data_IF_870996473826
#
_entry.id   IF_870996473826
#
_cell.length_a   1.000
_cell.length_b   1.000
_cell.length_c   1.000
_cell.angle_alpha   90.00
_cell.angle_beta   90.00
_cell.angle_gamma   90.00
#
_symmetry.space_group_name_H-M   'P 1'
#
loop_
_entity.id
_entity.type
_entity.pdbx_description
1 polymer ?
#
# COMPACT_ATOMS: atom_id res chain seq x y z
N UNK A 1 13.23 8.43 35.69
CA UNK A 1 11.81 8.84 34.73
C UNK A 1 11.24 8.27 33.71
N UNK A 2 10.63 7.86 33.59
CA UNK A 2 10.41 7.22 32.65
C UNK A 2 8.81 7.24 32.13
N UNK A 3 9.02 7.79 31.05
CA UNK A 3 8.90 8.71 29.47
C UNK A 3 7.20 8.43 29.18
N UNK A 4 6.62 9.86 29.28
CA UNK A 4 5.21 10.47 28.75
C UNK A 4 5.09 9.19 27.66
N UNK A 5 5.49 8.93 26.35
CA UNK A 5 4.70 8.42 25.32
C UNK A 5 4.74 6.76 25.73
N UNK A 6 4.82 5.98 26.90
CA UNK A 6 4.23 4.73 26.80
C UNK A 6 2.59 5.07 27.91
N UNK A 7 2.58 5.92 28.26
CA UNK A 7 1.50 6.51 29.32
C UNK A 7 0.34 6.93 28.05
N UNK A 8 0.94 7.54 27.38
CA UNK A 8 -0.33 8.46 26.32
C UNK A 8 -0.05 6.97 24.99
N UNK A 9 0.66 5.98 25.02
CA UNK A 9 -0.10 5.02 23.78
C UNK A 9 -0.42 3.99 24.38
N UNK A 10 -0.92 3.80 26.25
CA UNK A 10 -1.71 3.19 27.29
C UNK A 10 -3.09 3.58 27.04
N UNK A 11 -3.11 5.14 26.99
CA UNK A 11 -4.56 5.85 27.03
C UNK A 11 -5.29 5.93 25.74
N UNK A 12 -4.25 5.97 25.07
CA UNK A 12 -4.92 5.71 23.10
C UNK A 12 -5.82 4.39 23.33
N UNK A 13 -4.80 3.29 23.47
CA UNK A 13 -5.38 1.82 23.48
C UNK A 13 -6.38 1.35 24.15
N UNK A 14 -6.96 2.16 25.21
CA UNK A 14 -8.05 2.13 26.34
C UNK A 14 -9.05 2.67 25.07
N UNK A 15 -8.95 4.24 24.78
CA UNK A 15 -10.09 4.56 24.47
C UNK A 15 -10.30 4.42 22.89
N UNK A 16 -9.57 3.90 22.12
CA UNK A 16 -9.65 3.09 21.33
C UNK A 16 -10.64 1.97 21.11
N UNK A 17 -10.44 1.02 22.35
CA UNK A 17 -10.57 0.27 22.74
C UNK A 17 -12.55 0.32 22.96
N UNK A 18 -12.98 1.63 23.59
CA UNK A 18 -14.51 1.91 23.83
C UNK A 18 -15.48 1.80 22.54
N UNK A 19 -16.46 1.23 22.71
CA UNK A 19 -17.79 1.41 21.76
C UNK A 19 -18.17 2.99 21.46
N UNK A 20 -17.99 4.04 22.16
CA UNK A 20 -17.92 5.48 21.68
C UNK A 20 -16.91 5.80 20.36
N UNK A 21 -16.03 5.36 20.85
CA UNK A 21 -14.85 5.44 19.84
C UNK A 21 -15.06 4.76 18.64
N UNK A 22 -15.51 3.50 18.57
CA UNK A 22 -16.21 3.15 17.48
C UNK A 22 -16.74 3.31 16.83
N UNK A 23 -17.86 4.18 17.18
CA UNK A 23 -19.10 5.09 16.43
C UNK A 23 -18.87 6.08 15.70
N UNK A 24 -17.01 6.87 16.64
CA UNK A 24 -17.12 8.66 15.88
C UNK A 24 -15.47 8.41 14.98
N UNK A 25 -14.82 7.35 15.60
CA UNK A 25 -13.59 7.36 15.27
C UNK A 25 -13.70 7.05 13.46
N UNK A 26 -14.38 6.17 12.80
CA UNK A 26 -14.59 6.64 11.63
C UNK A 26 -14.82 7.78 10.51
N UNK A 27 -15.31 8.32 11.09
CA UNK A 27 -15.97 9.50 10.52
C UNK A 27 -14.42 10.70 11.31
N UNK A 28 -14.19 10.65 12.05
CA UNK A 28 -13.25 11.89 13.26
C UNK A 28 -12.12 11.39 12.86
N UNK A 29 -11.51 10.32 12.74
CA UNK A 29 -9.81 10.06 12.35
C UNK A 29 -10.10 10.52 10.77
N UNK A 30 -10.63 10.27 10.11
CA UNK A 30 -10.33 10.36 8.65
C UNK A 30 -10.28 12.03 8.06
N UNK A 31 -11.27 11.98 8.71
CA UNK A 31 -11.56 13.41 8.65
C UNK A 31 -10.42 14.30 9.04
N UNK A 32 -10.09 14.47 10.09
CA UNK A 32 -9.13 14.97 10.78
C UNK A 32 -7.71 14.51 10.29
N UNK A 33 -7.19 13.62 10.17
CA UNK A 33 -6.35 13.10 9.51
C UNK A 33 -5.74 13.83 8.02
N UNK A 34 -6.92 13.90 7.07
CA UNK A 34 -7.22 14.61 5.88
C UNK A 34 -6.87 16.23 5.95
N UNK A 35 -7.52 16.88 7.34
CA UNK A 35 -7.47 18.11 7.19
C UNK A 35 -5.93 18.98 7.57
N UNK A 36 -5.25 17.51 8.75
CA UNK A 36 -4.15 17.79 9.02
C UNK A 36 -2.62 17.71 8.04
N UNK A 37 -3.28 16.77 6.59
CA UNK A 37 -2.55 15.76 5.94
C UNK A 37 -2.71 17.26 4.62
N UNK A 38 -3.67 17.73 4.43
CA UNK A 38 -3.72 18.86 3.64
C UNK A 38 -3.08 19.99 4.51
N UNK A 39 -2.80 20.49 5.82
CA UNK A 39 -2.64 21.38 6.05
C UNK A 39 -1.41 21.37 6.25
N UNK A 40 -0.14 19.88 6.50
CA UNK A 40 1.06 19.89 6.48
C UNK A 40 1.92 19.79 5.60
N UNK A 41 1.17 19.45 3.75
CA UNK A 41 1.36 19.50 2.70
C UNK A 41 2.13 17.78 2.37
N UNK A 42 1.26 16.72 3.33
CA UNK A 42 1.39 15.19 3.36
C UNK A 42 2.32 14.61 4.23
N UNK A 43 3.04 15.52 5.03
CA UNK A 43 4.15 15.10 5.77
C UNK A 43 3.50 14.48 6.92
N UNK A 44 2.39 14.82 7.91
CA UNK A 44 2.23 14.48 9.00
C UNK A 44 0.06 13.43 8.82
N UNK A 45 0.29 13.03 9.49
CA UNK A 45 -0.95 11.90 9.66
C UNK A 45 -1.28 12.05 11.39
N UNK A 46 -2.23 12.76 11.91
CA UNK A 46 -1.85 12.75 13.45
C UNK A 46 -1.53 11.12 14.09
N UNK A 47 -2.71 9.99 13.44
CA UNK A 47 -2.29 8.53 13.81
C UNK A 47 -0.85 8.07 13.74
N UNK A 48 -0.20 8.61 12.33
CA UNK A 48 1.22 8.02 12.46
C UNK A 48 2.26 8.35 13.63
N UNK A 49 1.45 9.37 14.93
CA UNK A 49 2.33 9.03 16.23
C UNK A 49 1.97 7.92 17.16
N UNK A 50 1.29 7.38 16.97
CA UNK A 50 0.81 5.97 17.39
C UNK A 50 1.14 4.92 16.67
N UNK A 51 0.66 4.88 15.79
CA UNK A 51 0.49 3.60 14.85
C UNK A 51 1.82 4.33 13.58
N UNK A 52 2.42 3.52 12.69
CA UNK A 52 2.83 3.46 11.44
C UNK A 52 1.56 3.86 10.28
N UNK A 53 1.07 4.73 9.62
CA UNK A 53 0.60 5.02 8.86
C UNK A 53 1.21 4.93 7.10
N UNK A 54 0.11 5.22 6.33
CA UNK A 54 0.03 4.83 4.98
C UNK A 54 -0.79 5.21 4.28
N UNK A 55 -0.75 6.08 2.78
CA UNK A 55 -1.95 6.34 2.38
C UNK A 55 -2.08 4.92 0.90
N UNK A 56 -2.94 4.51 0.84
CA UNK A 56 -3.39 3.22 0.00
C UNK A 56 -4.23 3.85 -0.85
N UNK A 57 -3.90 3.98 -1.86
CA UNK A 57 -4.45 3.59 -3.62
C UNK A 57 -4.79 2.89 -3.80
N UNK A 58 -6.42 2.50 -3.88
CA UNK A 58 -6.80 1.51 -4.28
C UNK A 58 -7.48 1.57 -5.72
N UNK A 59 -7.56 0.50 -6.61
CA UNK A 59 -8.89 0.51 -7.80
C UNK A 59 -10.05 0.29 -7.09
N UNK A 60 -11.16 1.30 -7.11
CA UNK A 60 -12.81 1.12 -6.96
C UNK A 60 -13.19 -0.28 -7.41
N UNK A 61 -13.81 -1.23 -6.82
CA UNK A 61 -14.22 -2.15 -6.72
C UNK A 61 -15.70 -1.93 -8.21
N UNK A 62 -16.63 -1.17 -7.49
CA UNK A 62 -17.50 -0.76 -8.54
C UNK A 62 -17.26 0.17 -9.39
N UNK A 63 -16.31 1.08 -9.40
CA UNK A 63 -16.41 2.26 -10.03
C UNK A 63 -14.75 2.25 -11.13
N UNK A 64 -14.04 1.63 -11.04
CA UNK A 64 -12.58 1.25 -11.34
C UNK A 64 -11.88 2.71 -11.08
N UNK A 65 -12.44 3.49 -10.21
CA UNK A 65 -11.55 4.74 -9.91
C UNK A 65 -10.73 4.77 -8.66
N UNK A 66 -9.81 5.50 -8.70
CA UNK A 66 -8.65 5.40 -7.82
C UNK A 66 -9.51 5.77 -6.70
N UNK A 67 -9.11 4.91 -5.29
CA UNK A 67 -9.53 5.51 -3.67
C UNK A 67 -8.68 5.65 -3.01
N UNK A 68 -8.17 6.60 -2.48
CA UNK A 68 -7.60 7.12 -1.26
C UNK A 68 -8.05 7.26 0.07
N UNK A 69 -7.15 6.09 0.81
CA UNK A 69 -7.39 6.19 2.08
C UNK A 69 -6.01 6.21 3.10
N UNK A 70 -6.27 6.92 4.24
CA UNK A 70 -5.02 6.74 5.13
C UNK A 70 -5.31 5.69 6.13
N UNK A 71 -4.10 4.62 6.56
CA UNK A 71 -4.47 3.41 7.27
C UNK A 71 -3.45 3.44 8.10
N UNK A 72 -3.40 2.62 9.39
CA UNK A 72 -2.92 2.39 10.28
C UNK A 72 -2.16 1.18 9.48
N UNK A 73 -1.06 0.67 9.42
CA UNK A 73 0.11 -0.49 9.22
C UNK A 73 0.81 -1.04 10.30
N UNK A 74 1.37 -2.13 9.88
CA UNK A 74 2.17 -3.01 10.57
C UNK A 74 3.31 -2.85 9.33
N UNK A 75 4.55 -2.44 9.10
CA UNK A 75 5.76 -3.03 8.36
C UNK A 75 6.50 -4.26 8.72
N UNK A 76 6.46 -5.11 7.85
CA UNK A 76 6.90 -6.46 8.29
C UNK A 76 8.46 -6.37 8.77
N UNK A 77 9.34 -5.60 8.06
CA UNK A 77 10.76 -5.53 8.48
C UNK A 77 10.94 -3.72 8.45
N UNK A 78 12.37 -3.70 8.65
CA UNK A 78 12.75 -2.31 8.87
C UNK A 78 12.71 -1.57 7.77
N UNK A 79 13.05 -2.15 6.28
CA UNK A 79 13.52 -1.72 5.08
C UNK A 79 11.40 -1.31 4.24
N UNK A 80 10.94 -1.98 5.30
CA UNK A 80 9.09 -1.69 4.84
C UNK A 80 9.14 -2.36 3.24
N UNK A 81 9.65 -3.53 3.08
CA UNK A 81 9.75 -4.44 1.57
C UNK A 81 8.45 -4.89 1.87
N UNK A 82 7.52 -5.04 2.95
CA UNK A 82 5.96 -5.16 3.46
C UNK A 82 5.06 -4.24 4.21
N UNK A 83 3.83 -4.79 4.36
CA UNK A 83 2.90 -4.05 5.36
C UNK A 83 1.75 -5.26 5.68
N UNK A 84 1.34 -5.20 7.00
CA UNK A 84 0.06 -5.82 6.59
C UNK A 84 -0.81 -4.80 7.33
N UNK A 85 -1.67 -4.83 6.45
CA UNK A 85 -3.06 -4.17 7.08
C UNK A 85 -4.01 -4.77 7.61
N UNK A 86 -5.07 -4.08 8.50
CA UNK A 86 -5.83 -4.80 8.97
C UNK A 86 -7.36 -4.28 8.74
N UNK A 87 -8.06 -4.73 8.50
CA UNK A 87 -9.31 -4.41 8.25
C UNK A 87 -10.51 -4.24 9.33
N UNK A 88 -9.92 -3.93 10.12
CA UNK A 88 -10.86 -4.25 11.73
C UNK A 88 -12.28 -3.39 11.49
N UNK A 89 -12.24 -1.75 10.68
CA UNK A 89 -13.43 -0.53 10.65
C UNK A 89 -13.63 -0.76 11.95
N UNK A 90 -12.61 -0.52 13.28
CA UNK A 90 -12.96 -0.32 14.54
C UNK A 90 -13.88 -1.21 15.57
N UNK A 91 -14.21 -2.02 14.97
CA UNK A 91 -14.96 -3.45 15.28
C UNK A 91 -16.60 -3.09 15.09
N UNK A 92 -16.88 -2.50 13.28
CA UNK A 92 -18.10 -2.32 13.46
C UNK A 92 -18.37 -3.51 12.55
N UNK A 93 -19.64 -3.91 12.01
CA UNK A 93 -19.53 -5.07 11.04
C UNK A 93 -19.41 -5.26 9.91
N UNK A 94 -20.01 -3.76 8.94
CA UNK A 94 -19.35 -3.57 8.05
C UNK A 94 -17.78 -3.87 7.72
N UNK A 95 -17.33 -4.80 6.90
CA UNK A 95 -15.90 -4.80 6.16
C UNK A 95 -15.64 -2.79 5.28
N UNK A 96 -14.35 -2.74 5.94
CA UNK A 96 -14.39 -1.39 4.91
C UNK A 96 -13.87 -1.73 3.64
N UNK A 97 -14.62 -0.82 2.63
CA UNK A 97 -14.95 -0.63 1.24
C UNK A 97 -13.24 -0.83 0.68
N UNK A 98 -12.11 -0.09 1.21
CA UNK A 98 -10.59 -0.45 0.36
C UNK A 98 -10.69 -2.32 0.91
N UNK A 99 -11.09 -3.06 1.43
CA UNK A 99 -11.08 -4.91 1.71
C UNK A 99 -11.85 -5.20 0.36
N UNK A 100 -12.61 -4.98 0.18
CA UNK A 100 -13.49 -5.24 -1.11
C UNK A 100 -12.53 -5.06 -2.41
N UNK A 101 -12.10 -3.28 -2.56
CA UNK A 101 -11.12 -3.47 -3.87
C UNK A 101 -10.09 -4.03 -3.72
N UNK A 102 -9.18 -4.08 -2.82
CA UNK A 102 -8.08 -5.21 -2.85
C UNK A 102 -8.33 -6.64 -3.49
N UNK A 103 -9.92 -6.93 -2.78
CA UNK A 103 -10.24 -8.26 -3.33
C UNK A 103 -10.23 -8.34 -4.79
N UNK A 104 -11.11 -7.65 -5.20
CA UNK A 104 -11.27 -7.33 -6.34
C UNK A 104 -9.81 -6.81 -7.33
N UNK A 105 -8.91 -6.02 -7.10
CA UNK A 105 -7.88 -5.65 -7.80
C UNK A 105 -6.61 -5.53 -7.16
N UNK A 106 -6.01 -6.57 -6.78
CA UNK A 106 -5.00 -6.90 -5.65
C UNK A 106 -3.88 -5.37 -6.17
N UNK A 107 -3.79 -5.14 -6.95
CA UNK A 107 -2.73 -4.34 -7.47
C UNK A 107 -2.83 -2.66 -6.97
N UNK A 108 -2.12 -1.93 -5.94
CA UNK A 108 -2.54 -0.86 -5.51
C UNK A 108 -1.05 -0.13 -5.30
N UNK A 109 -0.93 0.97 -5.19
CA UNK A 109 0.14 1.30 -4.35
C UNK A 109 0.06 2.22 -3.13
N UNK A 110 1.34 2.45 -2.56
CA UNK A 110 0.97 3.13 -0.99
C UNK A 110 1.88 3.88 -1.27
N UNK A 111 1.28 5.10 -0.43
CA UNK A 111 2.54 6.17 -0.09
C UNK A 111 3.08 6.18 1.20
N UNK A 112 3.81 6.06 1.17
CA UNK A 112 4.88 5.65 2.21
C UNK A 112 5.83 6.46 2.88
N UNK A 113 6.46 6.92 3.74
CA UNK A 113 7.36 8.13 3.88
C UNK A 113 8.17 8.99 2.65
N UNK A 114 6.56 9.95 2.08
CA UNK A 114 7.02 10.81 1.08
C UNK A 114 7.52 10.02 0.01
N UNK A 115 7.13 8.35 -0.51
CA UNK A 115 7.18 7.71 -1.53
C UNK A 115 6.13 7.19 -1.93
N UNK A 116 5.67 7.16 -3.24
CA UNK A 116 4.65 6.17 -3.84
C UNK A 116 5.29 4.82 -4.39
N UNK A 117 4.66 3.81 -3.68
CA UNK A 117 5.60 2.40 -4.28
C UNK A 117 4.13 1.80 -4.31
N UNK A 118 4.54 1.13 -5.67
CA UNK A 118 3.71 -0.20 -6.09
C UNK A 118 3.92 -1.52 -5.14
N UNK A 119 2.46 -2.20 -5.03
CA UNK A 119 2.31 -3.05 -4.04
C UNK A 119 1.38 -3.78 -4.95
N UNK A 120 1.51 -5.31 -4.40
CA UNK A 120 0.28 -6.21 -4.70
C UNK A 120 -0.08 -6.49 -3.51
N UNK A 121 -1.59 -6.63 -3.40
CA UNK A 121 -2.43 -7.35 -1.60
C UNK A 121 -2.38 -8.65 -2.10
N UNK A 122 -2.23 -9.04 -0.83
CA UNK A 122 -3.00 -10.79 -0.85
C UNK A 122 -4.06 -10.69 0.40
N UNK A 123 -4.89 -11.37 0.26
CA UNK A 123 -5.59 -11.64 1.19
C UNK A 123 -4.93 -12.85 2.26
N UNK A 124 -4.48 -13.01 3.94
CA UNK A 124 -3.85 -13.78 4.50
C UNK A 124 -5.14 -14.73 4.78
N UNK A 125 -4.66 -15.96 4.88
CA UNK A 125 -5.82 -17.44 5.16
C UNK A 125 -5.20 -18.11 5.79
N UNK A 126 -5.64 -18.97 6.69
CA UNK A 126 -5.32 -20.26 7.18
C UNK A 126 -4.04 -20.30 8.30
N UNK A 127 -2.70 -21.03 8.36
CA UNK A 127 -1.66 -21.02 8.84
C UNK A 127 -1.26 -19.52 8.95
N UNK A 128 -1.09 -18.99 7.97
CA UNK A 128 -0.05 -17.38 7.72
C UNK A 128 -1.34 -16.42 8.31
N UNK A 129 -2.45 -16.01 7.99
CA UNK A 129 -2.97 -15.69 8.95
C UNK A 129 -3.37 -15.15 10.62
N UNK A 130 -3.16 -16.38 10.53
CA UNK A 130 -3.26 -16.88 12.38
C UNK A 130 -1.78 -16.56 13.21
N UNK A 131 -0.93 -16.67 12.61
CA UNK A 131 0.27 -15.96 12.89
C UNK A 131 0.18 -14.31 12.35
N UNK A 132 -0.08 -14.40 11.23
CA UNK A 132 -0.02 -12.22 11.53
C UNK A 132 -1.42 -11.65 12.21
N UNK A 133 -2.27 -12.82 12.57
CA UNK A 133 -3.04 -12.18 13.72
C UNK A 133 -2.27 -11.75 14.93
N UNK A 134 -1.70 -13.04 15.53
CA UNK A 134 -0.97 -12.60 16.88
C UNK A 134 0.08 -11.51 16.77
N UNK A 135 0.54 -11.59 15.50
CA UNK A 135 1.62 -10.50 15.45
C UNK A 135 0.95 -9.16 15.81
N UNK A 136 -0.09 -9.22 14.91
CA UNK A 136 -0.70 -7.51 14.66
C UNK A 136 -1.69 -7.00 16.07
N UNK A 137 -1.91 -7.76 17.00
CA UNK A 137 -2.78 -7.79 18.21
C UNK A 137 -1.74 -8.18 19.03
N UNK A 138 -0.17 -8.24 18.77
CA UNK A 138 0.50 -8.10 20.23
C UNK A 138 1.30 -6.31 19.39
N UNK A 139 1.40 -6.08 17.99
CA UNK A 139 1.71 -5.04 18.25
C UNK A 139 0.92 -3.57 18.22
N UNK A 140 -0.95 -4.09 18.19
CA UNK A 140 -1.62 -2.96 18.50
C UNK A 140 -2.78 -4.05 19.26
N UNK A 141 -3.13 -4.00 20.34
CA UNK A 141 -3.99 -4.79 21.34
C UNK A 141 -5.58 -4.72 21.53
N UNK A 142 -5.64 -3.47 21.19
CA UNK A 142 -7.32 -3.27 20.55
C UNK A 142 -8.26 -4.13 19.56
N UNK A 143 -6.97 -4.62 18.40
CA UNK A 143 -7.85 -5.38 17.60
C UNK A 143 -8.18 -6.75 18.20
N UNK A 144 -7.76 -6.88 19.04
CA UNK A 144 -8.50 -8.31 19.74
C UNK A 144 -9.86 -8.08 20.25
N UNK A 145 -9.50 -6.32 20.84
CA UNK A 145 -11.35 -6.05 21.34
C UNK A 145 -12.38 -5.70 19.85
N UNK A 146 -11.92 -5.10 19.09
CA UNK A 146 -12.20 -5.18 17.54
C UNK A 146 -13.07 -6.31 17.20
N UNK A 147 -12.20 -7.58 17.34
CA UNK A 147 -13.11 -8.59 16.96
C UNK A 147 -13.72 -9.46 17.87
N UNK A 148 -13.15 -9.37 19.03
CA UNK A 148 -15.00 -9.69 19.65
C UNK A 148 -15.68 -9.26 19.80
N UNK A 149 -16.06 -7.56 19.31
CA UNK A 149 -17.26 -7.24 19.24
C UNK A 149 -18.23 -7.43 17.84
N UNK A 150 -17.87 -8.50 17.19
CA UNK A 150 -17.70 -8.58 15.25
C UNK A 150 -18.19 -10.11 15.14
N UNK A 151 -18.83 -10.57 15.04
CA UNK A 151 -19.11 -11.77 14.16
C UNK A 151 -18.43 -12.07 12.73
N UNK A 152 -18.25 -11.58 12.19
CA UNK A 152 -17.12 -11.40 10.61
C UNK A 152 -15.64 -11.36 11.22
N UNK A 153 -15.11 -12.07 10.43
CA UNK A 153 -13.42 -12.43 10.75
C UNK A 153 -12.87 -11.17 10.23
N UNK A 154 -12.10 -10.60 10.81
CA UNK A 154 -11.28 -9.20 9.93
C UNK A 154 -10.33 -9.40 8.93
N UNK A 155 -10.03 -9.08 7.57
CA UNK A 155 -9.66 -9.64 6.92
C UNK A 155 -8.36 -8.58 7.53
N UNK A 156 -7.06 -9.98 6.87
CA UNK A 156 -5.78 -9.12 7.17
C UNK A 156 -5.19 -9.62 5.35
N UNK A 157 -4.32 -8.39 4.90
CA UNK A 157 -3.87 -8.06 3.58
C UNK A 157 -2.27 -8.12 3.82
N UNK A 158 -1.72 -8.79 3.62
CA UNK A 158 -0.40 -8.43 3.48
C UNK A 158 0.03 -8.16 1.85
N UNK A 159 0.68 -6.63 2.01
CA UNK A 159 1.33 -5.82 0.80
C UNK A 159 2.54 -6.13 0.60
N UNK A 160 3.16 -7.03 -0.88
CA UNK A 160 4.30 -6.92 -0.92
C UNK A 160 4.56 -5.62 -1.70
N UNK A 161 6.36 -4.94 -1.84
CA UNK A 161 6.15 -4.38 -3.10
C UNK A 161 6.26 -5.21 -4.38
N UNK A 162 5.98 -4.18 -5.92
CA UNK A 162 6.53 -4.78 -6.89
C UNK A 162 7.13 -4.12 -7.22
N UNK A 163 8.41 -5.54 -7.93
CA UNK A 163 9.27 -4.94 -8.74
C UNK A 163 8.61 -3.88 -9.61
N UNK A 164 9.63 -3.26 -10.32
CA UNK A 164 9.37 -2.71 -11.67
C UNK A 164 10.07 -3.51 -12.33
N UNK A 165 9.34 -4.35 -13.26
CA UNK A 165 10.12 -5.08 -13.86
C UNK A 165 10.58 -4.50 -14.76
N UNK A 166 12.28 -4.86 -15.23
CA UNK A 166 12.79 -4.68 -15.89
C UNK A 166 12.23 -3.90 -17.27
N UNK A 167 11.86 -3.08 -17.43
CA UNK A 167 11.55 -2.56 -19.31
C UNK A 167 13.21 -3.30 -19.88
N UNK A 168 12.79 -4.16 -20.36
CA UNK A 168 13.64 -5.08 -21.47
C UNK A 168 13.42 -4.33 -22.74
N UNK A 169 14.72 -3.08 -22.41
CA UNK A 169 15.12 -2.28 -23.23
C UNK A 169 15.83 -3.01 -24.52
N UNK A 170 15.47 -3.53 -25.34
CA UNK A 170 15.66 -4.39 -26.49
C UNK A 170 16.07 -2.97 -27.01
N UNK A 171 17.24 -2.62 -27.06
CA UNK A 171 18.31 -2.00 -27.88
C UNK A 171 18.52 -2.79 -28.65
N UNK A 172 18.46 -3.22 -29.70
CA UNK A 172 18.70 -3.55 -31.37
C UNK A 172 19.63 -2.70 -31.53
N UNK A 173 20.81 -3.26 -31.54
CA UNK A 173 22.21 -1.83 -31.91
C UNK A 173 22.62 -2.77 -33.09
N UNK A 174 21.81 -2.65 -34.18
CA UNK A 174 22.43 -2.93 -35.26
C UNK A 174 23.64 -1.75 -36.24
N UNK A 175 24.70 -2.50 -35.37
CA UNK A 175 26.03 -2.32 -35.42
C UNK A 175 26.66 -2.82 -37.19
N UNK A 176 26.16 -2.66 -38.29
CA UNK A 176 26.75 -2.90 -39.68
C UNK A 176 27.34 -1.90 -40.38
N UNK A 177 28.88 -2.26 -39.61
CA UNK A 177 30.26 -1.51 -40.32
C UNK A 177 30.73 -2.44 -41.47
N UNK A 178 30.61 -2.52 -42.71
CA UNK A 178 31.15 -2.91 -44.05
C UNK A 178 31.92 -1.83 -44.58
N UNK A 179 33.15 -1.78 -44.58
CA UNK A 179 33.82 -1.34 -45.46
C UNK A 179 34.19 -2.22 -46.70
N UNK A 180 34.40 -2.22 -47.43
CA UNK A 180 35.35 -2.42 -48.62
C UNK A 180 35.23 -1.70 -50.28
N UNK A 181 35.68 -0.97 -50.25
CA UNK A 181 37.18 -1.01 -51.51
C UNK A 181 36.42 -0.89 -52.85
N UNK A 182 36.77 -0.21 -53.74
CA UNK A 182 37.20 -0.24 -54.95
C UNK A 182 37.00 -1.72 -55.84
N UNK A 183 36.61 -1.25 -56.85
CA UNK A 183 37.38 -1.20 -58.61
C UNK A 183 36.98 -1.47 -59.57
N UNK A 184 36.83 -0.21 -60.53
CA UNK A 184 37.61 -0.15 -61.99
C UNK A 184 36.75 -1.31 -62.90
N UNK A 185 36.43 -0.02 -64.00
CA UNK A 185 35.55 -1.26 -65.16
C UNK A 185 34.75 -0.77 -66.37
N UNK A 186 35.27 0.29 -66.90
CA UNK A 186 35.25 0.95 -68.24
C UNK A 186 34.21 -0.09 -68.88
N UNK A 187 32.80 0.80 -69.47
CA UNK A 187 33.03 0.58 -71.10
C UNK A 187 31.65 0.70 -71.47
N UNK A 188 31.98 1.67 -72.23
CA UNK A 188 30.91 2.12 -73.76
C UNK A 188 29.90 1.58 -73.89
N UNK A 189 28.78 2.64 -74.79
CA UNK A 189 28.58 2.61 -75.89
C UNK A 189 27.18 2.75 -75.86
N UNK A 190 26.37 3.59 -77.19
CA UNK A 190 25.16 3.46 -77.34
C UNK A 190 24.73 3.00 -78.71
N UNK A 191 23.53 3.40 -79.14
CA UNK A 191 22.43 4.01 -78.99
C UNK A 191 20.81 3.31 -79.57
N UNK A 192 19.95 3.98 -79.68
CA UNK A 192 18.51 3.82 -80.56
C UNK A 192 17.77 2.75 -80.32
N UNK A 193 16.82 3.02 -80.22
CA UNK A 193 15.55 3.47 -80.85
C UNK A 193 14.04 4.23 -79.99
#
# INVERSE_FOLDING_TARGET
>A
MTSSPDRMRRLVQKVSSTRTFARVAPYVVPALDRAVHRLTGGRVLLSARMLPGLVLTSRGAATGLPRRVPLACMPEDAAAAGWLLVGSNFGRDAHPAWTGNLLKHPDAEVSWQGRTIPVRARLLEGAEREAAWRAVVAFWPPYATYQARIERRIRLFRLTRRDQGGGDGGRDGGHGGGRGSADDGRHDGPPSA
#
